data_IF_228146506034
#
_entry.id   IF_228146506034
#
_cell.length_a   1.000
_cell.length_b   1.000
_cell.length_c   1.000
_cell.angle_alpha   90.00
_cell.angle_beta   90.00
_cell.angle_gamma   90.00
#
_symmetry.space_group_name_H-M   'P 1'
#
loop_
_entity.id
_entity.type
_entity.pdbx_description
1 polymer ?
#
# COMPACT_ATOMS: atom_id res chain seq x y z
N UNK A 1 10.51 24.10 -19.91
CA UNK A 1 11.09 23.11 -20.74
C UNK A 1 10.16 21.54 -20.67
N UNK A 2 9.26 21.05 -21.50
CA UNK A 2 8.11 20.21 -21.57
C UNK A 2 8.68 18.62 -21.45
N UNK A 3 8.47 18.35 -20.06
CA UNK A 3 9.24 16.76 -20.10
C UNK A 3 8.29 16.09 -21.08
N UNK A 4 8.60 15.41 -21.88
CA UNK A 4 7.89 14.08 -22.67
C UNK A 4 7.22 13.60 -21.49
N UNK A 5 6.01 12.99 -22.08
CA UNK A 5 5.25 11.95 -21.34
C UNK A 5 6.25 10.49 -21.17
N UNK A 6 6.69 9.78 -22.35
CA UNK A 6 8.11 8.69 -22.16
C UNK A 6 8.49 8.74 -20.63
N UNK A 7 9.26 10.06 -20.34
CA UNK A 7 10.02 10.05 -19.15
C UNK A 7 9.46 9.87 -17.80
N UNK A 8 8.44 10.54 -18.19
CA UNK A 8 7.49 10.30 -16.78
C UNK A 8 6.98 9.13 -16.45
N UNK A 9 6.62 7.93 -17.38
CA UNK A 9 6.27 6.95 -17.81
C UNK A 9 7.53 6.01 -17.01
N UNK A 10 8.65 6.03 -17.53
CA UNK A 10 9.89 5.53 -17.17
C UNK A 10 10.52 5.97 -15.71
N UNK A 11 10.25 6.86 -15.57
CA UNK A 11 10.67 7.00 -13.88
C UNK A 11 9.68 6.36 -12.70
N UNK A 12 8.37 6.58 -13.04
CA UNK A 12 7.26 5.51 -12.29
C UNK A 12 7.60 4.27 -11.89
N UNK A 13 8.27 3.57 -12.91
CA UNK A 13 8.84 1.95 -12.18
C UNK A 13 9.62 2.38 -11.11
N UNK A 14 10.41 3.07 -11.37
CA UNK A 14 11.76 3.07 -9.93
C UNK A 14 11.28 4.18 -8.76
N UNK A 15 9.97 4.90 -8.96
CA UNK A 15 9.42 5.48 -7.80
C UNK A 15 8.27 4.49 -6.48
N UNK A 16 8.79 4.72 -5.75
CA UNK A 16 8.07 4.34 -4.94
C UNK A 16 7.61 5.39 -3.76
N UNK A 17 5.98 5.02 -3.35
CA UNK A 17 5.79 6.36 -2.55
C UNK A 17 4.51 5.33 -1.08
N UNK A 18 5.30 6.31 0.14
CA UNK A 18 4.85 5.86 0.89
C UNK A 18 3.51 6.83 1.99
N UNK A 19 2.60 6.69 2.79
CA UNK A 19 1.95 7.55 2.94
C UNK A 19 1.16 6.55 4.73
N UNK A 20 0.19 7.46 5.18
CA UNK A 20 -0.52 7.13 6.74
C UNK A 20 -2.29 7.16 6.18
N UNK A 21 -2.65 5.91 6.64
CA UNK A 21 -3.84 6.04 7.01
C UNK A 21 -4.53 5.80 8.56
N UNK A 22 -5.69 6.40 8.41
CA UNK A 22 -5.94 6.89 10.00
C UNK A 22 -7.54 5.82 10.10
N UNK A 23 -7.13 5.11 11.15
CA UNK A 23 -8.52 4.04 11.61
C UNK A 23 -8.63 4.30 12.58
N UNK A 24 -9.97 4.42 12.88
CA UNK A 24 -10.65 4.12 14.38
C UNK A 24 -11.08 3.16 15.02
N UNK A 25 -10.87 2.96 16.06
CA UNK A 25 -11.19 1.44 17.24
C UNK A 25 -11.78 2.02 18.19
N UNK A 26 -12.70 1.43 18.52
CA UNK A 26 -13.70 1.91 19.77
C UNK A 26 -13.01 0.92 20.72
N UNK A 27 -13.26 1.71 21.90
CA UNK A 27 -12.43 0.46 23.16
C UNK A 27 -13.63 1.40 24.46
N UNK A 28 -13.80 0.13 25.26
CA UNK A 28 -14.21 0.70 27.02
C UNK A 28 -14.21 2.17 27.07
N UNK A 29 -12.99 2.44 26.79
CA UNK A 29 -12.55 4.41 27.39
C UNK A 29 -12.82 5.17 26.41
N UNK A 30 -13.31 5.05 24.78
CA UNK A 30 -13.75 5.74 24.21
C UNK A 30 -13.19 5.11 22.31
N UNK A 31 -12.98 6.14 21.59
CA UNK A 31 -12.16 6.03 20.33
C UNK A 31 -10.92 6.36 20.26
N UNK A 32 -9.78 5.43 19.88
CA UNK A 32 -8.32 5.04 19.55
C UNK A 32 -8.44 5.30 18.27
N UNK A 33 -7.18 6.26 17.81
CA UNK A 33 -7.01 6.26 16.75
C UNK A 33 -5.26 5.55 16.50
N UNK A 34 -5.81 4.80 15.25
CA UNK A 34 -4.59 3.79 14.70
C UNK A 34 -4.22 4.30 13.61
N UNK A 35 -2.49 5.10 13.45
CA UNK A 35 -1.84 5.21 11.89
C UNK A 35 -1.40 3.85 11.66
N UNK A 36 -1.56 3.68 10.11
CA UNK A 36 -1.37 2.09 9.51
C UNK A 36 -0.36 3.02 8.38
N UNK A 37 1.09 2.52 8.15
CA UNK A 37 1.87 3.06 7.17
C UNK A 37 1.85 2.57 6.35
N UNK A 38 1.30 2.85 4.79
CA UNK A 38 1.73 1.90 3.84
C UNK A 38 2.85 2.53 2.53
N UNK A 39 3.45 1.16 1.61
CA UNK A 39 4.30 1.43 0.43
C UNK A 39 3.66 1.17 -0.14
N UNK A 40 3.58 1.95 -1.85
CA UNK A 40 3.43 1.78 -3.49
C UNK A 40 4.34 1.51 -3.87
N UNK A 41 4.91 0.43 -4.95
CA UNK A 41 5.35 0.55 -5.89
C UNK A 41 4.49 1.14 -7.10
N UNK A 42 5.01 2.50 -7.43
CA UNK A 42 4.18 3.40 -8.44
C UNK A 42 4.08 2.76 -9.62
N UNK A 43 5.34 2.09 -10.36
CA UNK A 43 5.11 1.50 -11.46
C UNK A 43 4.16 0.21 -11.43
N UNK A 44 4.27 -0.73 -10.45
CA UNK A 44 3.53 -2.13 -10.64
C UNK A 44 1.83 -1.77 -9.81
N UNK A 45 2.15 -0.62 -9.31
CA UNK A 45 0.89 -0.18 -8.23
C UNK A 45 0.66 -1.26 -6.89
N UNK A 46 1.62 -2.56 -6.89
CA UNK A 46 1.85 -2.84 -5.60
C UNK A 46 1.47 -2.18 -4.63
N UNK A 47 1.16 -2.67 -2.94
CA UNK A 47 0.80 -2.01 -2.03
C UNK A 47 1.39 -2.80 -0.97
N UNK A 48 2.31 -2.39 0.04
CA UNK A 48 3.17 -3.17 0.68
C UNK A 48 2.56 -3.04 2.07
N UNK A 49 2.13 -3.83 3.27
CA UNK A 49 1.96 -2.97 4.74
C UNK A 49 3.14 -2.36 5.73
N UNK A 50 3.75 -1.70 5.80
CA UNK A 50 4.79 -1.33 6.22
C UNK A 50 4.48 -1.51 8.11
N UNK A 51 3.10 -1.37 8.62
CA UNK A 51 3.26 -1.06 9.68
C UNK A 51 1.44 -0.33 10.40
N UNK A 52 1.28 -1.11 11.88
CA UNK A 52 0.57 -0.15 12.71
C UNK A 52 1.04 0.29 14.08
N UNK A 53 0.63 1.42 14.62
CA UNK A 53 0.93 1.86 15.49
C UNK A 53 -0.30 3.11 16.41
N UNK A 54 -0.20 3.12 17.32
CA UNK A 54 -0.98 4.12 18.19
C UNK A 54 -0.11 4.98 18.38
N UNK A 55 0.02 6.16 18.64
CA UNK A 55 0.91 7.29 18.21
C UNK A 55 2.20 7.01 18.10
N UNK A 56 2.07 6.88 16.08
CA UNK A 56 3.81 6.44 16.04
C UNK A 56 4.59 7.37 16.06
N UNK A 57 5.77 7.07 16.31
CA UNK A 57 6.84 8.31 16.70
C UNK A 57 7.91 7.88 15.55
N UNK A 58 9.01 8.89 15.33
CA UNK A 58 10.08 8.93 14.54
C UNK A 58 11.09 7.59 14.90
N UNK A 59 11.19 6.80 15.55
CA UNK A 59 11.99 5.71 16.21
C UNK A 59 11.24 4.84 15.24
N UNK A 60 9.76 4.55 15.54
CA UNK A 60 9.08 3.31 14.84
C UNK A 60 9.09 3.52 13.33
N UNK A 61 8.98 4.90 12.89
CA UNK A 61 9.17 4.83 11.38
C UNK A 61 10.26 4.89 10.32
N UNK A 62 11.39 4.78 11.49
CA UNK A 62 12.99 4.48 11.04
C UNK A 62 13.21 2.69 11.06
N UNK A 63 12.68 2.31 12.06
CA UNK A 63 12.33 0.85 12.22
C UNK A 63 11.67 0.61 10.74
N UNK A 64 10.14 0.90 10.57
CA UNK A 64 9.58 0.00 9.45
C UNK A 64 10.21 1.04 7.97
N UNK A 65 11.46 1.95 7.82
CA UNK A 65 12.35 2.37 6.92
C UNK A 65 13.35 1.43 6.72
N UNK A 66 13.83 0.42 8.10
CA UNK A 66 14.73 -0.33 7.71
C UNK A 66 14.41 -1.65 6.91
N UNK A 67 12.57 -1.75 7.72
CA UNK A 67 12.58 -3.48 6.98
C UNK A 67 12.47 -2.94 5.51
N UNK A 68 11.31 -1.81 4.49
CA UNK A 68 11.49 -1.92 3.49
C UNK A 68 12.44 -1.85 2.83
N UNK A 69 14.00 -1.63 3.62
CA UNK A 69 14.85 -1.69 2.66
C UNK A 69 15.94 -2.85 2.85
N UNK A 70 15.53 -3.79 3.59
CA UNK A 70 15.77 -4.90 4.13
C UNK A 70 16.93 -6.12 3.12
N UNK A 71 18.01 -6.72 3.34
CA UNK A 71 18.57 -7.22 2.04
C UNK A 71 18.14 -8.48 1.21
N UNK A 72 17.49 -9.16 1.74
CA UNK A 72 16.74 -9.84 1.48
C UNK A 72 15.06 -10.23 0.88
N UNK A 73 14.87 -9.39 1.56
CA UNK A 73 12.74 -8.94 0.93
C UNK A 73 12.60 -8.01 0.99
N UNK A 74 13.72 -6.48 0.91
CA UNK A 74 13.20 -4.81 1.11
C UNK A 74 12.31 -4.67 -0.24
N UNK A 75 10.59 -4.26 0.05
CA UNK A 75 10.27 -4.03 -0.82
C UNK A 75 10.65 -2.48 -1.89
N UNK A 76 11.16 -1.81 -1.31
CA UNK A 76 11.75 -0.64 -1.85
C UNK A 76 13.15 -0.56 -2.41
N UNK A 77 13.90 -2.15 -2.64
CA UNK A 77 15.09 -2.05 -2.91
C UNK A 77 15.79 -1.87 -4.19
N UNK A 78 14.55 -1.90 -5.16
CA UNK A 78 14.78 -2.00 -6.68
C UNK A 78 14.50 -0.64 -6.84
N UNK A 79 14.23 0.69 -5.81
CA UNK A 79 13.52 1.79 -6.25
C UNK A 79 14.93 2.73 -6.34
N UNK A 80 14.72 3.64 -7.48
CA UNK A 80 15.63 4.90 -7.13
C UNK A 80 15.07 6.45 -6.19
N UNK A 81 13.60 6.61 -6.18
CA UNK A 81 12.92 7.63 -5.82
C UNK A 81 11.86 7.04 -4.91
N UNK A 82 11.74 7.79 -3.44
CA UNK A 82 10.61 7.16 -2.44
C UNK A 82 10.04 8.85 -2.36
N UNK A 83 8.48 8.73 -2.99
CA UNK A 83 7.65 9.98 -2.80
C UNK A 83 7.09 9.94 -1.21
N UNK A 84 6.68 11.04 -0.69
CA UNK A 84 5.99 11.33 0.83
C UNK A 84 6.07 12.46 1.13
N UNK A 85 4.54 12.80 1.72
CA UNK A 85 4.26 14.25 1.97
C UNK A 85 5.40 14.85 3.16
N UNK A 86 4.64 15.74 3.88
CA UNK A 86 5.85 16.58 4.64
C UNK A 86 5.09 16.30 6.23
N UNK A 87 4.29 15.28 6.49
CA UNK A 87 4.12 14.59 7.68
C UNK A 87 5.52 14.66 8.62
N UNK A 88 5.79 14.97 9.62
CA UNK A 88 6.18 15.09 10.84
C UNK A 88 7.09 13.75 11.03
N UNK A 89 6.55 12.56 11.02
CA UNK A 89 6.90 11.32 11.10
C UNK A 89 7.80 10.81 10.20
N UNK A 90 8.04 11.51 9.19
CA UNK A 90 9.04 11.30 7.79
C UNK A 90 10.16 12.29 8.39
N UNK A 91 10.64 11.78 8.84
CA UNK A 91 11.85 13.20 9.53
C UNK A 91 13.15 12.65 8.73
N UNK A 92 14.42 13.04 8.84
CA UNK A 92 15.69 13.02 8.32
C UNK A 92 16.20 11.41 8.64
N UNK A 93 16.07 10.80 9.87
CA UNK A 93 16.21 9.53 9.98
C UNK A 93 15.85 8.49 9.32
N UNK A 94 14.25 8.87 8.94
CA UNK A 94 13.59 7.60 8.21
C UNK A 94 14.19 7.77 6.34
N UNK A 95 14.25 9.41 6.10
CA UNK A 95 15.20 9.70 4.90
C UNK A 95 16.43 8.68 4.25
N UNK A 96 17.35 9.28 5.54
CA UNK A 96 18.68 8.68 5.48
C UNK A 96 18.46 7.09 5.47
N UNK A 97 17.69 6.26 5.66
CA UNK A 97 18.03 4.71 5.89
C UNK A 97 17.21 4.69 4.19
N UNK A 98 16.65 5.42 3.50
CA UNK A 98 16.52 5.34 2.29
C UNK A 98 17.68 5.44 1.49
N UNK A 99 17.82 6.77 2.02
CA UNK A 99 19.10 7.44 1.16
C UNK A 99 20.37 6.44 0.98
N UNK A 100 20.86 6.06 2.06
CA UNK A 100 21.81 4.81 2.30
C UNK A 100 21.80 3.70 1.34
N UNK A 101 20.94 3.53 0.65
CA UNK A 101 20.74 2.20 -0.66
C UNK A 101 20.77 2.70 -1.73
N UNK A 102 20.78 4.24 -1.84
CA UNK A 102 20.54 5.01 -2.95
C UNK A 102 19.48 5.73 -3.73
N UNK A 103 18.31 5.45 -2.74
CA UNK A 103 17.03 5.83 -2.76
C UNK A 103 17.17 7.38 -2.86
N UNK A 104 16.39 8.82 -3.78
CA UNK A 104 16.61 9.81 -3.48
C UNK A 104 15.32 10.02 -3.33
N UNK A 105 14.78 10.47 -1.78
CA UNK A 105 13.34 11.18 -1.50
C UNK A 105 13.19 12.53 -2.13
N UNK A 106 11.93 12.35 -2.40
CA UNK A 106 11.29 13.60 -3.36
C UNK A 106 9.71 13.65 -2.62
N UNK A 107 10.23 14.91 -1.63
CA UNK A 107 8.96 15.27 -1.04
C UNK A 107 8.23 16.19 -1.53
N UNK A 108 6.52 15.61 -1.84
CA UNK A 108 5.79 16.79 -2.05
C UNK A 108 6.17 18.12 -1.54
N UNK A 109 5.49 19.24 -2.86
CA UNK A 109 4.89 20.35 -2.87
C UNK A 109 3.71 20.43 -1.82
N UNK A 110 3.19 21.47 -1.41
CA UNK A 110 1.81 21.44 -0.95
C UNK A 110 1.20 21.77 -2.16
N UNK A 111 0.12 20.89 -2.07
CA UNK A 111 -1.13 20.90 -3.46
C UNK A 111 -0.57 20.60 -4.42
N UNK A 112 -0.06 19.66 -4.56
CA UNK A 112 0.58 18.39 -6.02
C UNK A 112 -0.04 17.38 -5.77
N UNK A 113 -1.58 17.28 -6.02
CA UNK A 113 -2.19 16.07 -5.99
C UNK A 113 -1.68 15.16 -7.07
N UNK A 114 -1.25 15.27 -8.37
CA UNK A 114 -0.78 14.47 -9.54
C UNK A 114 0.57 14.01 -9.13
N UNK A 115 1.10 13.61 -8.25
CA UNK A 115 2.81 13.15 -8.18
C UNK A 115 2.11 12.16 -7.34
N UNK A 116 1.17 11.97 -6.76
CA UNK A 116 1.13 10.57 -5.59
C UNK A 116 -0.45 10.51 -6.04
N UNK A 117 -1.39 10.93 -7.21
CA UNK A 117 -2.53 10.13 -7.01
C UNK A 117 -2.97 8.66 -6.71
N UNK A 118 -1.43 7.65 -7.33
CA UNK A 118 -1.85 6.31 -7.13
C UNK A 118 -2.00 5.78 -5.74
N UNK A 119 -0.89 6.67 -4.86
CA UNK A 119 -1.27 6.08 -3.35
C UNK A 119 -2.03 6.56 -2.75
N UNK A 120 -2.93 8.05 -3.19
CA UNK A 120 -4.14 8.86 -2.68
C UNK A 120 -5.41 7.90 -3.34
N UNK A 121 -5.38 7.47 -4.64
CA UNK A 121 -6.27 6.51 -4.81
C UNK A 121 -6.41 5.05 -4.04
N UNK A 122 -5.36 4.39 -3.81
CA UNK A 122 -4.84 3.66 -3.09
C UNK A 122 -5.63 3.69 -1.55
N UNK A 123 -5.59 4.43 -1.13
CA UNK A 123 -5.89 5.22 0.52
C UNK A 123 -7.07 5.45 0.67
N UNK A 124 -8.18 6.19 -0.11
CA UNK A 124 -9.17 6.33 -0.86
C UNK A 124 -10.14 5.17 -0.80
N UNK A 125 -9.55 3.58 -1.42
CA UNK A 125 -10.25 2.97 -1.85
C UNK A 125 -9.76 1.75 -0.82
N UNK A 126 -8.85 1.57 0.22
CA UNK A 126 -8.65 1.14 1.18
C UNK A 126 -9.85 1.37 2.64
N UNK A 127 -10.40 3.06 2.40
CA UNK A 127 -11.11 3.66 3.35
C UNK A 127 -12.18 3.17 2.71
N UNK A 128 -12.75 3.12 1.90
CA UNK A 128 -14.04 3.35 1.42
C UNK A 128 -14.97 1.82 1.50
N UNK A 129 -13.79 0.66 0.37
CA UNK A 129 -14.12 -0.95 0.37
C UNK A 129 -13.72 -1.63 1.61
N UNK A 130 -13.03 -0.92 2.78
CA UNK A 130 -12.64 -1.94 3.91
C UNK A 130 -12.88 -1.29 5.19
N UNK A 131 -11.89 -0.08 5.37
CA UNK A 131 -12.17 0.18 6.84
C UNK A 131 -13.44 1.13 7.48
N UNK A 132 -13.76 1.95 6.64
CA UNK A 132 -15.12 2.24 6.77
C UNK A 132 -16.55 2.18 7.06
N UNK A 133 -16.12 0.02 6.72
CA UNK A 133 -17.34 -0.72 6.82
C UNK A 133 -17.23 -1.63 7.69
N UNK A 134 -16.08 -1.12 8.66
CA UNK A 134 -15.76 -2.32 9.89
C UNK A 134 -16.10 -1.35 10.99
N UNK A 135 -16.60 -1.73 12.23
CA UNK A 135 -16.43 -1.57 13.77
C UNK A 135 -15.37 -2.45 14.21
N UNK A 136 -14.00 -1.79 14.50
CA UNK A 136 -12.64 -2.07 14.96
C UNK A 136 -13.22 -2.24 16.50
N UNK A 137 -12.75 -3.24 17.16
CA UNK A 137 -12.56 -3.15 18.95
C UNK A 137 -11.27 -3.66 19.56
N UNK A 138 -10.57 -3.90 18.17
CA UNK A 138 -8.89 -4.60 19.18
C UNK A 138 -8.27 -4.21 17.85
N UNK A 139 -6.85 -4.12 18.11
CA UNK A 139 -5.85 -4.07 17.23
C UNK A 139 -5.66 -5.29 16.01
N UNK A 140 -5.83 -6.26 16.68
CA UNK A 140 -5.43 -7.32 15.29
C UNK A 140 -6.65 -7.39 14.41
N UNK A 141 -7.62 -6.68 15.05
CA UNK A 141 -8.78 -6.77 13.87
C UNK A 141 -8.15 -6.02 12.33
N UNK A 142 -7.70 -4.77 12.91
CA UNK A 142 -7.63 -3.87 11.84
C UNK A 142 -6.49 -4.14 11.43
N UNK A 143 -5.38 -4.99 11.82
CA UNK A 143 -4.03 -6.29 11.13
C UNK A 143 -4.62 -7.37 10.23
N UNK A 144 -5.61 -7.82 10.57
CA UNK A 144 -6.31 -8.75 9.69
C UNK A 144 -6.78 -8.28 9.00
N UNK A 145 -7.73 -6.66 8.53
CA UNK A 145 -8.20 -6.14 7.67
C UNK A 145 -7.39 -5.63 6.77
N UNK A 146 -6.27 -5.15 6.75
CA UNK A 146 -4.91 -4.56 6.18
C UNK A 146 -4.50 -5.58 5.55
N UNK A 147 -4.50 -6.83 5.88
CA UNK A 147 -3.62 -7.81 5.24
C UNK A 147 -4.38 -8.79 4.25
N UNK A 148 -5.99 -8.63 5.07
CA UNK A 148 -6.80 -9.12 3.83
C UNK A 148 -7.18 -7.96 2.32
N UNK A 149 -7.11 -6.99 2.85
CA UNK A 149 -7.22 -6.02 1.91
C UNK A 149 -6.09 -6.21 0.91
N UNK A 150 -4.85 -5.97 1.39
CA UNK A 150 -3.71 -6.04 0.33
C UNK A 150 -3.64 -7.07 -0.22
N UNK A 151 -4.31 -8.52 0.34
CA UNK A 151 -4.56 -9.52 -0.78
C UNK A 151 -5.43 -9.58 -1.75
N UNK A 152 -6.14 -8.80 -1.39
CA UNK A 152 -7.84 -8.49 -2.71
C UNK A 152 -6.98 -7.65 -3.37
N UNK A 153 -6.58 -7.01 -2.92
CA UNK A 153 -6.18 -5.06 -3.64
C UNK A 153 -5.19 -5.47 -4.72
N UNK A 154 -4.19 -6.25 -4.45
CA UNK A 154 -2.69 -6.60 -5.10
C UNK A 154 -3.28 -7.88 -6.48
N UNK A 155 -4.50 -8.67 -5.92
CA UNK A 155 -4.45 -9.79 -6.49
C UNK A 155 -5.62 -10.38 -7.09
N UNK A 156 -6.72 -9.75 -6.73
CA UNK A 156 -7.75 -10.31 -6.77
C UNK A 156 -8.34 -8.76 -7.54
N UNK A 157 -8.49 -8.12 -7.19
CA UNK A 157 -9.12 -6.53 -7.37
C UNK A 157 -8.80 -6.01 -8.71
N UNK A 158 -9.89 -5.88 -9.89
CA UNK A 158 -10.10 -5.54 -11.32
C UNK A 158 -9.59 -3.87 -11.10
N UNK A 159 -8.82 -3.06 -11.74
CA UNK A 159 -8.56 -1.99 -11.66
C UNK A 159 -8.82 -0.99 -13.52
N UNK A 160 -9.67 -0.16 -13.59
CA UNK A 160 -9.48 0.22 -14.57
C UNK A 160 -8.57 1.23 -15.00
N UNK A 161 -7.58 1.26 -14.40
CA UNK A 161 -6.62 1.70 -15.24
C UNK A 161 -5.12 0.68 -15.34
N UNK A 162 -5.70 -0.60 -15.43
CA UNK A 162 -5.07 -1.92 -16.29
C UNK A 162 -6.07 -2.54 -17.40
N UNK A 163 -7.40 -1.60 -18.16
CA UNK A 163 -8.12 -2.07 -18.49
C UNK A 163 -8.58 -3.61 -18.01
N UNK A 164 -8.71 -3.49 -16.34
CA UNK A 164 -9.78 -4.50 -15.39
C UNK A 164 -8.73 -5.08 -15.32
N UNK A 165 -7.79 -5.60 -15.66
CA UNK A 165 -6.83 -6.31 -15.05
C UNK A 165 -6.21 -6.24 -13.69
N UNK A 166 -5.83 -7.32 -12.63
CA UNK A 166 -5.40 -7.57 -11.77
C UNK A 166 -4.11 -6.82 -11.63
N UNK A 167 -3.45 -6.10 -10.74
CA UNK A 167 -2.07 -5.53 -10.46
C UNK A 167 -0.71 -6.77 -10.42
N UNK A 168 -1.42 -8.16 -9.58
CA UNK A 168 -0.37 -9.28 -9.57
C UNK A 168 -1.49 -10.27 -9.70
N UNK A 169 -1.67 -10.89 -11.27
CA UNK A 169 -2.78 -11.89 -11.23
C UNK A 169 -2.03 -13.32 -10.47
N UNK A 170 -2.78 -13.99 -9.90
CA UNK A 170 -1.98 -15.42 -9.72
C UNK A 170 -2.33 -16.21 -10.77
N UNK A 171 -1.11 -17.51 -11.54
CA UNK A 171 -1.15 -17.90 -12.54
C UNK A 171 -2.56 -18.36 -12.51
N UNK A 172 -3.62 -18.29 -13.69
CA UNK A 172 -4.48 -18.89 -14.36
C UNK A 172 -4.67 -20.14 -14.89
N UNK A 173 -5.26 -21.13 -14.78
CA UNK A 173 -5.32 -21.81 -15.54
C UNK A 173 -6.43 -22.13 -16.48
N UNK A 174 -6.38 -21.98 -17.66
CA UNK A 174 -7.47 -21.89 -18.49
C UNK A 174 -8.50 -22.59 -18.58
N UNK A 175 -8.07 -23.90 -18.73
CA UNK A 175 -9.54 -24.44 -18.35
C UNK A 175 -10.03 -24.69 -17.55
N UNK A 176 -9.39 -24.31 -15.97
CA UNK A 176 -10.14 -24.67 -14.45
C UNK A 176 -11.01 -23.78 -14.36
N UNK A 177 -11.83 -24.40 -13.20
CA UNK A 177 -13.30 -23.70 -13.07
C UNK A 177 -13.11 -22.66 -12.25
N UNK A 178 -14.11 -21.47 -12.82
CA UNK A 178 -13.58 -19.87 -11.67
C UNK A 178 -14.46 -20.30 -10.12
N UNK A 179 -13.33 -20.00 -9.24
CA UNK A 179 -13.50 -20.18 -8.07
C UNK A 179 -13.43 -18.58 -7.20
N UNK A 180 -14.79 -18.76 -6.29
CA UNK A 180 -14.91 -17.21 -5.56
C UNK A 180 -13.77 -17.48 -4.40
N UNK A 181 -13.93 -16.02 -4.20
CA UNK A 181 -12.80 -16.02 -2.98
C UNK A 181 -13.66 -14.99 -2.18
N UNK A 182 -14.02 -15.43 -1.01
CA UNK A 182 -14.51 -13.99 -0.19
C UNK A 182 -13.36 -13.24 1.24
N UNK A 183 -13.35 -12.42 1.35
CA UNK A 183 -12.25 -11.61 1.55
C UNK A 183 -13.51 -10.55 2.65
N UNK A 184 -13.33 -10.85 4.12
CA UNK A 184 -13.98 -10.18 5.15
C UNK A 184 -15.38 -10.51 5.27
N UNK A 185 -15.50 -12.29 5.50
CA UNK A 185 -16.52 -12.47 5.80
C UNK A 185 -17.92 -12.43 4.57
N UNK A 186 -17.16 -12.22 3.28
CA UNK A 186 -17.88 -11.85 1.94
C UNK A 186 -18.31 -10.28 2.01
N UNK A 187 -17.76 -9.68 2.43
CA UNK A 187 -17.64 -7.89 1.98
C UNK A 187 -17.13 -7.62 0.42
N UNK A 188 -16.04 -7.91 0.64
CA UNK A 188 -14.88 -8.57 -1.10
C UNK A 188 -15.17 -9.60 -1.41
N UNK A 189 -15.46 -9.53 -2.94
CA UNK A 189 -15.29 -11.29 -3.42
C UNK A 189 -13.98 -10.74 -4.60
N UNK A 190 -13.31 -12.03 -4.65
CA UNK A 190 -12.16 -12.28 -5.33
C UNK A 190 -12.55 -13.44 -6.78
N UNK A 191 -12.02 -13.42 -7.93
CA UNK A 191 -12.61 -14.68 -8.41
C UNK A 191 -10.96 -15.29 -9.10
N UNK A 192 -10.72 -16.86 -9.13
CA UNK A 192 -9.97 -17.15 -10.05
C UNK A 192 -10.19 -18.78 -10.76
N UNK A 193 -9.16 -18.58 -11.96
CA UNK A 193 -9.48 -20.26 -12.39
C UNK A 193 -8.67 -21.09 -11.45
N UNK A 194 -9.08 -22.48 -10.90
CA UNK A 194 -8.40 -23.38 -10.68
C UNK A 194 -8.65 -24.79 -11.06
N UNK A 195 -7.88 -25.62 -11.25
CA UNK A 195 -7.61 -26.94 -11.56
C UNK A 195 -8.23 -27.61 -10.68
N UNK A 196 -9.56 -28.18 -11.20
CA UNK A 196 -9.85 -29.42 -9.52
C UNK A 196 -8.95 -30.53 -9.47
N UNK A 197 -8.71 -30.61 -7.89
CA UNK A 197 -8.24 -31.56 -7.27
C UNK A 197 -8.45 -32.14 -7.77
N UNK A 198 -7.92 -33.80 -8.74
CA UNK A 198 -8.22 -35.34 -9.02
C UNK A 198 -7.95 -36.15 -7.62
#
# INVERSE_FOLDING_TARGET
MIIKPQFLETQQFFTGATDFAQVEMLTPFGIVRQSLLFFMDIGKREVRFGGMAHNPDSNWTTQIARNMCDMFDGFMREKKYLIHDRDSLFNKRFDAIFESIGITIKRLPPFTPQMNGRMENFMRALKTECMDKIIFTAEWQIRLAAKEYLEYYNHYRPTSALDGKMINSYPQDDDGKIQEISFFGGLLHGYKRMKQAV
#
